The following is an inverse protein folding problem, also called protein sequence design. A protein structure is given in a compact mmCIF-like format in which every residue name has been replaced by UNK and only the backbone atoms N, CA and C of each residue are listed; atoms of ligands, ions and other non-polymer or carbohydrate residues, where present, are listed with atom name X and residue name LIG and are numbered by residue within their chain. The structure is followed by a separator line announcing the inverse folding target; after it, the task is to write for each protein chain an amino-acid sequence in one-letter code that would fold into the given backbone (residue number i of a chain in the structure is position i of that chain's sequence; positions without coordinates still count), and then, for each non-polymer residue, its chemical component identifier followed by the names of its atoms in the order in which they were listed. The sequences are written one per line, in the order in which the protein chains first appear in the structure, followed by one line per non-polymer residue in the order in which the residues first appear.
data_IF_994117354920
#
_entry.id   IF_994117354920
#
_cell.length_a   1.000
_cell.length_b   1.000
_cell.length_c   1.000
_cell.angle_alpha   90.00
_cell.angle_beta   90.00
_cell.angle_gamma   90.00
#
_symmetry.space_group_name_H-M   'P 1'
#
loop_
_entity.id
_entity.type
_entity.pdbx_description
1 polymer ?
#
# COMPACT_ATOMS: atom_id res chain seq x y z
N UNK A 1 -7.71 8.45 -79.78
CA UNK A 1 -6.60 9.49 -79.17
C UNK A 1 -7.70 9.58 -77.16
N UNK A 2 -5.84 9.36 -76.37
CA UNK A 2 -6.83 9.09 -74.95
C UNK A 2 -6.37 10.35 -74.33
N UNK A 3 -7.22 10.63 -74.11
CA UNK A 3 -6.91 12.43 -73.19
C UNK A 3 -7.25 11.57 -71.52
N UNK A 4 -6.25 11.68 -70.56
CA UNK A 4 -6.18 11.05 -69.40
C UNK A 4 -6.80 12.33 -68.68
N UNK A 5 -7.68 12.90 -68.07
CA UNK A 5 -8.14 13.90 -67.28
C UNK A 5 -7.26 13.82 -66.19
N UNK A 6 -6.58 15.41 -66.28
CA UNK A 6 -5.77 15.58 -64.77
C UNK A 6 -6.29 16.02 -64.36
N UNK A 7 -6.45 15.25 -63.20
CA UNK A 7 -7.76 15.79 -62.07
C UNK A 7 -6.53 16.60 -61.18
N UNK A 8 -6.80 17.73 -61.14
CA UNK A 8 -5.88 18.52 -60.32
C UNK A 8 -5.52 17.82 -58.53
N UNK A 9 -4.43 18.03 -58.07
CA UNK A 9 -3.64 17.90 -57.01
C UNK A 9 -4.61 18.19 -56.04
N UNK A 10 -5.87 18.70 -55.60
CA UNK A 10 -6.00 19.24 -54.47
C UNK A 10 -6.28 18.02 -53.44
N UNK A 11 -5.60 18.87 -52.54
CA UNK A 11 -5.88 17.52 -50.73
C UNK A 11 -7.46 17.44 -50.49
N UNK A 12 -7.65 16.73 -50.81
CA UNK A 12 -9.42 15.76 -50.44
C UNK A 12 -9.18 16.12 -48.92
N UNK A 13 -9.47 16.87 -48.15
CA UNK A 13 -9.65 17.07 -46.66
C UNK A 13 -10.52 16.05 -46.27
N UNK A 14 -10.75 15.15 -45.57
CA UNK A 14 -12.15 14.20 -44.99
C UNK A 14 -12.19 14.65 -43.80
N UNK A 15 -13.40 15.00 -44.36
CA UNK A 15 -14.10 15.16 -42.26
C UNK A 15 -14.45 13.95 -41.29
N UNK A 16 -14.58 14.03 -40.45
CA UNK A 16 -15.25 13.20 -39.59
C UNK A 16 -16.55 13.64 -39.21
N UNK A 17 -17.61 12.29 -39.11
CA UNK A 17 -18.56 12.69 -38.15
C UNK A 17 -18.70 13.50 -36.91
N UNK A 18 -17.92 14.03 -36.58
CA UNK A 18 -17.39 15.21 -35.64
C UNK A 18 -17.55 16.05 -35.81
N UNK A 19 -17.61 16.60 -36.94
CA UNK A 19 -17.32 17.64 -37.74
C UNK A 19 -15.81 18.09 -37.74
N UNK A 20 -14.66 17.24 -37.21
CA UNK A 20 -13.33 17.73 -37.60
C UNK A 20 -12.27 16.98 -38.22
N UNK A 21 -11.41 17.46 -39.23
CA UNK A 21 -10.55 17.27 -40.07
C UNK A 21 -10.02 15.47 -39.58
N UNK A 22 -10.22 14.66 -40.53
CA UNK A 22 -9.74 13.22 -40.22
C UNK A 22 -8.36 13.21 -40.23
N UNK A 23 -7.28 12.29 -39.98
CA UNK A 23 -6.28 12.13 -39.44
C UNK A 23 -5.44 11.23 -40.88
N UNK A 24 -4.88 11.43 -41.31
CA UNK A 24 -4.16 10.33 -42.81
C UNK A 24 -3.42 9.39 -41.59
N UNK A 25 -3.20 7.94 -41.12
CA UNK A 25 -2.41 7.36 -41.00
C UNK A 25 -2.10 5.94 -41.94
N UNK A 26 -0.59 5.55 -41.52
CA UNK A 26 -0.46 4.26 -42.10
C UNK A 26 -0.65 3.46 -41.01
N UNK A 27 -0.99 2.03 -41.31
CA UNK A 27 -0.84 1.04 -40.85
C UNK A 27 0.47 0.04 -40.76
N UNK A 28 0.82 -0.36 -39.48
CA UNK A 28 2.05 -1.01 -39.22
C UNK A 28 2.09 -2.67 -39.16
N UNK A 29 0.75 -2.82 -39.16
CA UNK A 29 0.79 -4.65 -38.51
C UNK A 29 1.21 -5.43 -39.61
N UNK A 30 1.19 -6.74 -39.59
CA UNK A 30 2.03 -7.23 -40.73
C UNK A 30 0.96 -7.57 -42.00
N UNK A 31 0.06 -7.57 -41.92
CA UNK A 31 -1.12 -7.90 -42.76
C UNK A 31 -1.16 -6.73 -43.84
N UNK A 32 -1.16 -5.73 -43.43
CA UNK A 32 -1.78 -4.19 -43.60
C UNK A 32 -0.16 -3.36 -44.05
N UNK A 33 1.00 -3.38 -43.89
CA UNK A 33 1.98 -2.75 -43.60
C UNK A 33 2.33 -1.61 -44.80
N UNK A 34 2.29 -0.41 -44.65
CA UNK A 34 2.34 0.61 -45.57
C UNK A 34 0.96 1.16 -46.23
N UNK A 35 -0.13 0.91 -45.64
CA UNK A 35 -1.68 0.68 -46.07
C UNK A 35 -1.97 2.40 -45.13
N UNK A 36 -2.47 3.07 -45.94
CA UNK A 36 -2.88 4.72 -45.68
C UNK A 36 -4.59 4.36 -45.49
N UNK A 37 -4.83 4.93 -43.69
CA UNK A 37 -6.87 5.10 -43.76
C UNK A 37 -6.59 6.17 -43.13
N UNK A 38 -7.86 6.80 -42.79
CA UNK A 38 -8.23 7.83 -42.38
C UNK A 38 -9.15 7.53 -41.24
N UNK A 39 -8.75 8.15 -39.87
CA UNK A 39 -8.96 8.47 -38.69
C UNK A 39 -9.70 9.61 -38.03
N UNK A 40 -10.60 9.35 -36.77
CA UNK A 40 -11.14 10.33 -36.36
C UNK A 40 -9.56 11.23 -35.24
N UNK A 41 -9.17 12.46 -35.47
CA UNK A 41 -8.46 12.93 -34.16
C UNK A 41 -9.06 12.87 -33.38
N UNK A 42 -10.04 13.19 -33.02
CA UNK A 42 -11.02 13.73 -31.25
C UNK A 42 -10.72 12.14 -31.13
N UNK A 43 -11.28 11.37 -31.55
CA UNK A 43 -11.66 9.72 -31.35
C UNK A 43 -9.83 9.16 -30.72
N UNK A 44 -8.94 9.21 -31.49
CA UNK A 44 -7.60 9.20 -31.11
C UNK A 44 -7.59 9.25 -30.28
N UNK A 45 -7.41 10.30 -29.51
CA UNK A 45 -6.74 11.46 -28.20
C UNK A 45 -7.80 10.75 -26.81
N UNK A 46 -9.47 10.73 -27.25
CA UNK A 46 -9.86 10.43 -26.11
C UNK A 46 -9.30 8.85 -25.63
N UNK A 47 -9.12 7.95 -26.91
CA UNK A 47 -9.17 6.60 -26.60
C UNK A 47 -7.70 6.66 -25.98
N UNK A 48 -6.64 7.49 -26.86
CA UNK A 48 -5.38 7.13 -25.97
C UNK A 48 -5.43 7.91 -24.13
N UNK A 49 -6.63 8.88 -24.17
CA UNK A 49 -6.25 9.48 -22.84
C UNK A 49 -6.94 8.48 -21.48
N UNK A 50 -8.00 7.95 -22.15
CA UNK A 50 -8.22 6.66 -21.28
C UNK A 50 -7.69 6.00 -21.14
N UNK A 51 -6.99 4.99 -21.96
CA UNK A 51 -6.27 3.83 -21.92
C UNK A 51 -4.90 4.69 -20.75
N UNK A 52 -4.55 5.81 -20.68
CA UNK A 52 -3.58 6.43 -19.75
C UNK A 52 -3.75 6.47 -18.53
N UNK A 53 -5.67 6.80 -18.13
CA UNK A 53 -6.14 7.15 -17.09
C UNK A 53 -6.49 5.34 -16.31
N UNK A 54 -6.65 4.45 -17.46
CA UNK A 54 -6.85 3.28 -16.69
C UNK A 54 -5.63 2.72 -16.07
N UNK A 55 -4.32 2.84 -16.77
CA UNK A 55 -2.94 2.40 -16.74
C UNK A 55 -2.86 2.90 -15.12
N UNK A 56 -3.02 3.99 -14.75
CA UNK A 56 -2.61 4.97 -13.75
C UNK A 56 -3.92 4.23 -12.57
N UNK A 57 -4.49 4.44 -13.00
CA UNK A 57 -6.15 3.47 -12.14
C UNK A 57 -5.32 1.89 -11.67
N UNK A 58 -4.76 1.32 -12.25
CA UNK A 58 -4.55 -0.20 -12.29
C UNK A 58 -3.31 0.00 -11.02
N UNK A 59 -2.03 0.87 -11.64
CA UNK A 59 -0.97 0.72 -10.81
C UNK A 59 -1.49 1.30 -9.70
N UNK A 60 -2.78 2.62 -9.42
CA UNK A 60 -2.58 3.22 -7.96
C UNK A 60 -3.25 1.99 -7.24
N UNK A 61 -4.46 0.77 -7.56
CA UNK A 61 -4.75 -0.20 -7.21
C UNK A 61 -3.94 -0.87 -6.57
N UNK A 62 -2.86 -1.26 -7.32
CA UNK A 62 -1.91 -2.64 -7.15
C UNK A 62 -1.03 -1.51 -5.87
N UNK A 63 -0.96 -0.66 -5.59
CA UNK A 63 -0.11 0.35 -4.09
C UNK A 63 -1.26 0.41 -3.50
N UNK A 64 -2.17 0.16 -3.52
CA UNK A 64 -3.11 0.14 -2.70
C UNK A 64 -3.05 -1.15 -1.99
N UNK A 65 -3.26 -2.18 -3.08
CA UNK A 65 -3.49 -3.59 -2.36
C UNK A 65 -2.33 -4.07 -1.59
N UNK A 66 -0.87 -3.61 -1.94
CA UNK A 66 0.17 -4.15 -1.60
C UNK A 66 0.36 -3.10 0.13
N UNK A 67 -0.06 -1.67 0.00
CA UNK A 67 -0.26 -1.23 1.37
C UNK A 67 -1.49 -1.73 2.46
N UNK A 68 -2.29 -2.48 1.88
CA UNK A 68 -3.37 -3.69 2.70
C UNK A 68 -2.62 -4.68 3.26
N UNK A 69 -2.04 -5.63 2.28
CA UNK A 69 -1.20 -6.39 2.68
C UNK A 69 -0.07 -6.22 4.39
N UNK A 70 0.34 -4.98 4.39
CA UNK A 70 1.44 -4.55 5.05
C UNK A 70 0.54 -4.11 6.14
N UNK A 71 -0.35 -3.33 6.31
CA UNK A 71 -1.27 -3.41 7.99
C UNK A 71 -1.92 -4.45 7.94
N UNK A 72 -2.23 -5.38 7.40
CA UNK A 72 -2.97 -6.72 8.16
C UNK A 72 -1.54 -7.37 8.55
N UNK A 73 -0.24 -7.42 8.21
CA UNK A 73 0.80 -7.84 8.96
C UNK A 73 0.75 -7.25 10.22
N UNK A 74 0.54 -5.67 9.87
CA UNK A 74 1.18 -5.15 11.32
C UNK A 74 0.44 -5.09 12.66
N UNK A 75 -1.13 -5.41 12.05
CA UNK A 75 -2.31 -6.02 12.64
C UNK A 75 -2.05 -7.14 13.52
N UNK A 76 -1.19 -7.93 13.13
CA UNK A 76 -1.19 -9.04 13.70
C UNK A 76 0.27 -9.43 14.47
N UNK A 77 1.25 -8.60 13.92
CA UNK A 77 2.25 -7.91 15.32
C UNK A 77 1.83 -7.18 16.24
N UNK A 78 0.84 -6.39 15.83
CA UNK A 78 0.24 -5.57 17.50
C UNK A 78 -0.65 -6.06 18.58
N UNK A 79 -1.26 -7.44 17.85
CA UNK A 79 -1.73 -8.20 18.66
C UNK A 79 -0.95 -9.08 19.60
N UNK A 80 0.09 -9.63 18.92
CA UNK A 80 1.39 -10.22 19.63
C UNK A 80 2.16 -9.60 20.91
N UNK A 81 2.45 -7.76 20.48
CA UNK A 81 2.80 -6.96 21.43
C UNK A 81 1.91 -6.69 22.15
N UNK A 82 0.45 -6.92 22.22
CA UNK A 82 -0.37 -6.32 23.14
C UNK A 82 -0.45 -7.67 24.45
N UNK A 83 -0.32 -9.05 23.68
CA UNK A 83 0.23 -10.21 24.61
C UNK A 83 0.92 -9.91 25.51
N UNK A 84 1.98 -9.53 24.94
CA UNK A 84 3.56 -10.23 25.63
C UNK A 84 3.29 -9.05 26.29
N UNK A 85 3.15 -7.19 26.62
CA UNK A 85 2.48 -6.77 27.26
C UNK A 85 1.98 -6.84 28.71
N UNK A 86 0.33 -8.02 28.10
CA UNK A 86 -0.07 -8.33 29.37
C UNK A 86 0.33 -9.70 30.21
N UNK A 87 1.73 -9.66 29.58
CA UNK A 87 1.79 -11.31 30.17
C UNK A 87 3.49 -10.32 31.28
N UNK A 88 3.55 -9.66 30.82
CA UNK A 88 4.68 -8.73 31.56
C UNK A 88 4.24 -7.93 32.52
N UNK A 89 2.67 -7.61 32.34
CA UNK A 89 2.03 -6.87 33.63
C UNK A 89 1.82 -7.76 34.56
N UNK A 90 1.22 -9.01 34.33
CA UNK A 90 1.59 -10.12 34.85
C UNK A 90 2.74 -10.35 36.17
N UNK A 91 3.95 -10.67 35.45
CA UNK A 91 4.73 -11.02 36.23
C UNK A 91 5.16 -10.05 36.83
N UNK A 92 5.08 -8.54 36.30
CA UNK A 92 5.45 -7.24 36.89
C UNK A 92 4.71 -7.49 38.82
N UNK A 93 3.21 -7.90 38.43
CA UNK A 93 2.46 -7.76 40.14
C UNK A 93 3.03 -9.37 40.67
N UNK A 94 3.38 -9.97 40.23
CA UNK A 94 3.65 -11.36 40.78
C UNK A 94 5.09 -11.24 41.29
N UNK A 95 6.18 -10.44 41.18
CA UNK A 95 7.34 -10.08 41.55
C UNK A 95 7.39 -9.04 42.65
N UNK A 96 6.18 -7.72 42.46
CA UNK A 96 6.07 -6.92 43.40
C UNK A 96 5.52 -7.38 44.33
N UNK A 97 4.38 -8.21 44.65
CA UNK A 97 3.97 -9.63 45.63
C UNK A 97 5.02 -10.48 46.47
N UNK A 98 6.34 -10.85 45.39
CA UNK A 98 7.26 -11.48 46.12
C UNK A 98 8.06 -10.83 47.16
N UNK A 99 8.76 -9.49 46.52
CA UNK A 99 9.40 -8.13 47.27
C UNK A 99 8.80 -8.06 48.52
N UNK A 100 7.15 -7.68 48.17
CA UNK A 100 6.61 -7.61 49.94
C UNK A 100 6.84 -8.52 50.43
N UNK A 101 6.66 -10.24 50.11
CA UNK A 101 6.76 -10.88 50.84
C UNK A 101 8.22 -10.84 51.69
N UNK A 102 9.26 -10.97 51.29
CA UNK A 102 10.45 -10.79 51.39
C UNK A 102 10.81 -9.31 51.86
N UNK A 103 10.29 -9.11 52.22
CA UNK A 103 10.33 -7.48 52.94
C UNK A 103 9.80 -7.96 54.28
N UNK A 104 8.49 -8.42 54.20
CA UNK A 104 8.09 -9.28 55.80
C UNK A 104 8.65 -9.99 56.46
N UNK A 105 9.20 -10.91 55.77
CA UNK A 105 10.05 -11.75 56.08
C UNK A 105 11.50 -11.74 56.74
N UNK A 106 12.17 -10.28 56.28
CA UNK A 106 13.40 -9.61 56.70
C UNK A 106 12.82 -9.00 57.77
N UNK A 107 11.87 -7.80 58.09
CA UNK A 107 11.18 -7.81 59.15
C UNK A 107 11.08 -8.48 60.29
N UNK A 108 10.37 -9.50 60.39
CA UNK A 108 10.13 -10.76 61.19
C UNK A 108 11.24 -11.35 61.31
N UNK A 109 12.85 -11.82 60.56
CA UNK A 109 13.69 -12.28 61.28
C UNK A 109 14.57 -10.89 61.81
N UNK A 110 14.46 -9.49 61.45
CA UNK A 110 15.37 -8.89 62.28
C UNK A 110 14.41 -8.52 63.55
N UNK A 111 13.20 -8.38 63.88
CA UNK A 111 12.79 -8.37 65.14
C UNK A 111 12.95 -9.66 66.29
N UNK A 112 13.14 -11.29 65.51
CA UNK A 112 13.27 -12.31 66.64
C UNK A 112 15.14 -12.12 66.73
N UNK A 113 15.81 -11.34 66.07
CA UNK A 113 17.38 -11.43 66.97
C UNK A 113 17.18 -9.96 67.05
N UNK A 114 16.27 -8.97 67.32
CA UNK A 114 16.32 -7.84 68.24
C UNK A 114 15.82 -8.56 69.98
N UNK A 115 14.33 -9.36 69.41
CA UNK A 115 13.92 -9.60 70.98
C UNK A 115 15.25 -10.81 71.65
N UNK A 116 15.50 -12.17 70.65
CA UNK A 116 16.93 -12.65 71.54
C UNK A 116 17.74 -11.90 71.80
N UNK A 117 18.12 -10.84 71.04
CA UNK A 117 19.34 -9.99 72.51
C UNK A 117 18.59 -8.52 73.42
N UNK A 118 17.58 -8.60 73.66
CA UNK A 118 17.26 -8.69 74.43
C UNK A 118 16.91 -9.20 75.88
N UNK A 119 16.73 -10.66 75.62
CA UNK A 119 16.54 -11.57 76.44
C UNK A 119 17.76 -11.95 76.79
N UNK A 120 18.86 -12.12 76.63
CA UNK A 120 20.33 -12.86 76.44
C UNK A 120 21.06 -11.57 77.07
N UNK A 121 20.80 -10.11 77.09
CA UNK A 121 21.38 -9.06 77.63
C UNK A 121 20.96 -8.30 78.98
N UNK A 122 19.57 -9.02 79.78
CA UNK A 122 19.00 -9.33 80.54
C UNK A 122 19.99 -9.80 81.83
N UNK A 123 20.90 -10.23 81.34
CA UNK A 123 21.69 -11.14 82.47
C UNK A 123 23.42 -10.44 82.73
#
# INVERSE_FOLDING_TARGET
MSQASQTSNAKKSYVCRCGNLAMLRTSHTDMNSGRQFFNCAIGAYIKFSRRYQISNIRKALNLFKEAEEQRDHFKGLLKDTEKDRDQLKQKLILDEEKEKGLKIMLYGLLLVVVFWKCVTGMQ
#
